data_IF_792681677593
#
_entry.id   IF_792681677593
#
_cell.length_a   1.000
_cell.length_b   1.000
_cell.length_c   1.000
_cell.angle_alpha   90.00
_cell.angle_beta   90.00
_cell.angle_gamma   90.00
#
_symmetry.space_group_name_H-M   'P 1'
#
loop_
_entity.id
_entity.type
_entity.pdbx_description
1 polymer ?
#
# COMPACT_ATOMS: atom_id res chain seq x y z
N UNK A 1 3.89 27.95 -29.80
CA UNK A 1 4.24 27.14 -30.13
C UNK A 1 2.98 26.34 -29.65
N UNK A 2 2.37 25.40 -30.51
CA UNK A 2 0.96 24.56 -30.47
C UNK A 2 1.00 23.68 -29.49
N UNK A 3 0.00 23.77 -28.63
CA UNK A 3 0.08 22.38 -27.49
C UNK A 3 0.45 21.38 -27.94
N UNK A 4 0.89 20.11 -27.22
CA UNK A 4 1.52 18.80 -27.37
C UNK A 4 0.89 18.16 -26.54
N UNK A 5 -0.22 17.37 -27.26
CA UNK A 5 -0.64 16.54 -26.83
C UNK A 5 0.04 15.14 -26.56
N UNK A 6 -0.41 14.43 -25.06
CA UNK A 6 0.34 13.37 -24.16
C UNK A 6 -0.46 12.32 -24.55
N UNK A 7 -1.25 12.50 -24.50
CA UNK A 7 -2.24 11.71 -24.43
C UNK A 7 -3.88 11.65 -24.89
N UNK A 8 -4.55 10.28 -25.41
CA UNK A 8 -6.05 11.12 -25.72
C UNK A 8 -6.36 9.45 -25.39
N UNK A 9 -7.65 9.38 -24.76
CA UNK A 9 -8.25 8.12 -24.47
C UNK A 9 -9.91 8.47 -24.43
N UNK A 10 -10.95 7.99 -24.80
CA UNK A 10 -12.34 8.15 -24.58
C UNK A 10 -12.79 9.06 -24.87
N UNK A 11 -12.73 10.35 -23.32
CA UNK A 11 -13.61 11.91 -23.29
C UNK A 11 -12.09 12.83 -22.96
N UNK A 12 -10.91 12.16 -22.80
CA UNK A 12 -10.07 12.38 -21.68
C UNK A 12 -9.15 12.50 -23.36
N UNK A 13 -8.64 14.21 -22.90
CA UNK A 13 -7.50 14.66 -23.81
C UNK A 13 -5.94 15.14 -22.77
N UNK A 14 -5.32 14.87 -22.61
CA UNK A 14 -4.06 15.27 -21.94
C UNK A 14 -3.14 15.84 -22.69
N UNK A 15 -2.93 17.24 -22.51
CA UNK A 15 -1.69 17.64 -23.26
C UNK A 15 -0.70 18.72 -22.47
N UNK A 16 0.03 19.47 -22.93
CA UNK A 16 0.84 20.20 -22.62
C UNK A 16 0.54 21.90 -23.14
N UNK A 17 0.44 22.84 -22.23
CA UNK A 17 0.52 24.33 -23.20
C UNK A 17 1.42 24.92 -23.03
N UNK A 18 2.19 25.68 -24.05
CA UNK A 18 3.31 26.83 -24.33
C UNK A 18 3.15 27.16 -23.13
N UNK A 19 4.30 26.92 -22.45
CA UNK A 19 5.12 27.98 -20.97
C UNK A 19 4.26 27.70 -19.70
N UNK A 20 3.63 26.51 -19.41
CA UNK A 20 2.74 25.53 -18.17
C UNK A 20 3.46 24.70 -18.38
N UNK A 21 3.84 24.39 -16.78
CA UNK A 21 4.75 22.99 -16.53
C UNK A 21 3.52 21.93 -16.31
N UNK A 22 2.23 22.34 -15.82
CA UNK A 22 1.57 21.51 -15.62
C UNK A 22 1.02 20.58 -16.78
N UNK A 23 0.69 19.52 -16.93
CA UNK A 23 -0.46 18.99 -17.79
C UNK A 23 -1.80 19.71 -17.85
N UNK A 24 -2.59 19.55 -18.44
CA UNK A 24 -4.36 20.07 -18.57
C UNK A 24 -4.61 18.73 -19.09
N UNK A 25 -5.39 17.83 -17.90
CA UNK A 25 -6.33 16.87 -18.42
C UNK A 25 -7.47 17.59 -18.39
N UNK A 26 -8.18 17.71 -19.85
CA UNK A 26 -9.51 17.95 -20.14
C UNK A 26 -10.48 16.69 -20.58
N UNK A 27 -11.57 16.73 -19.75
CA UNK A 27 -12.49 16.05 -20.38
C UNK A 27 -13.96 16.76 -20.36
N UNK A 28 -14.00 15.79 -21.79
CA UNK A 28 -15.21 16.49 -22.92
C UNK A 28 -16.37 15.91 -22.43
N UNK A 29 -17.29 17.03 -22.71
CA UNK A 29 -18.93 16.59 -22.12
C UNK A 29 -19.19 16.71 -20.56
N UNK A 30 -20.57 16.62 -20.43
CA UNK A 30 -21.32 16.51 -19.04
C UNK A 30 -22.09 15.36 -18.49
N UNK A 31 -21.86 14.76 -17.70
CA UNK A 31 -22.69 13.60 -16.68
C UNK A 31 -24.06 14.28 -16.23
N UNK A 32 -24.64 13.17 -16.05
CA UNK A 32 -25.98 13.46 -15.74
C UNK A 32 -25.85 14.09 -14.26
N UNK A 33 -27.11 14.53 -13.65
CA UNK A 33 -26.93 15.12 -12.91
C UNK A 33 -26.59 14.17 -11.48
N UNK A 34 -25.84 14.19 -10.59
CA UNK A 34 -25.38 13.35 -9.67
C UNK A 34 -24.64 13.91 -8.28
N UNK A 35 -25.05 13.21 -7.10
CA UNK A 35 -24.40 13.91 -5.93
C UNK A 35 -22.91 14.67 -5.65
N UNK A 36 -22.49 14.33 -6.49
CA UNK A 36 -20.43 14.66 -6.61
C UNK A 36 -20.66 15.83 -7.70
N UNK A 37 -21.54 16.00 -8.25
CA UNK A 37 -21.74 17.08 -9.34
C UNK A 37 -20.82 17.00 -10.35
N UNK A 38 -20.12 18.14 -10.53
CA UNK A 38 -19.31 17.83 -11.97
C UNK A 38 -17.81 17.08 -11.72
N UNK A 39 -17.31 16.87 -10.27
CA UNK A 39 -16.30 16.12 -10.35
C UNK A 39 -16.68 14.69 -10.32
N UNK A 40 -17.30 14.05 -10.26
CA UNK A 40 -18.14 13.23 -10.69
C UNK A 40 -17.76 12.21 -12.41
N UNK A 41 -17.50 12.98 -13.32
CA UNK A 41 -16.60 13.26 -14.57
C UNK A 41 -15.29 12.63 -14.23
N UNK A 42 -14.71 13.15 -13.09
CA UNK A 42 -13.32 12.49 -12.70
C UNK A 42 -13.48 11.54 -12.19
N UNK A 43 -14.44 10.78 -11.17
CA UNK A 43 -14.00 10.11 -10.53
C UNK A 43 -14.74 8.42 -11.66
N UNK A 44 -14.88 8.97 -12.26
CA UNK A 44 -15.15 7.76 -13.34
C UNK A 44 -13.70 6.87 -13.83
N UNK A 45 -12.81 7.96 -14.10
CA UNK A 45 -11.90 7.45 -14.85
C UNK A 45 -10.89 6.90 -13.88
N UNK A 46 -10.57 5.38 -14.22
CA UNK A 46 -9.70 4.92 -13.36
C UNK A 46 -7.89 5.01 -13.32
N UNK A 47 -7.54 5.83 -14.59
CA UNK A 47 -6.47 5.98 -14.27
C UNK A 47 -5.90 7.49 -13.55
N UNK A 48 -6.84 7.96 -12.90
CA UNK A 48 -6.46 8.96 -11.83
C UNK A 48 -6.72 8.45 -10.61
N UNK A 49 -5.03 8.28 -10.04
CA UNK A 49 -4.63 8.47 -8.63
C UNK A 49 -5.58 9.21 -7.07
N UNK A 50 -5.92 10.59 -7.64
CA UNK A 50 -6.74 11.22 -7.05
C UNK A 50 -7.28 12.71 -7.53
N UNK A 51 -8.03 13.30 -6.89
CA UNK A 51 -8.73 14.47 -7.31
C UNK A 51 -8.97 15.18 -5.97
N UNK A 52 -8.67 16.25 -6.55
CA UNK A 52 -8.41 17.28 -5.57
C UNK A 52 -9.14 19.30 -5.77
N UNK A 53 -10.35 19.24 -5.48
CA UNK A 53 -10.94 20.78 -5.46
C UNK A 53 -10.08 21.29 -4.06
N UNK A 54 -10.27 22.56 -4.18
CA UNK A 54 -9.53 23.79 -3.39
C UNK A 54 -10.23 25.08 -3.61
N UNK A 55 -11.04 24.90 -3.57
CA UNK A 55 -12.14 26.15 -3.02
C UNK A 55 -12.44 26.63 -5.09
N UNK A 56 -13.33 27.38 -5.02
CA UNK A 56 -14.48 27.83 -6.62
C UNK A 56 -13.58 28.81 -6.74
N UNK A 57 -12.04 29.41 -6.65
CA UNK A 57 -11.26 30.37 -7.43
C UNK A 57 -10.08 29.27 -8.22
N UNK A 58 -10.00 27.71 -7.94
CA UNK A 58 -9.14 27.25 -8.81
C UNK A 58 -10.19 26.26 -9.63
N UNK A 59 -9.31 25.71 -10.57
CA UNK A 59 -9.83 24.19 -11.46
C UNK A 59 -9.78 23.19 -10.66
N UNK A 60 -10.73 21.86 -10.78
CA UNK A 60 -10.32 20.88 -9.78
C UNK A 60 -8.96 20.01 -10.30
N UNK A 61 -8.00 19.98 -9.89
CA UNK A 61 -6.77 19.02 -10.36
C UNK A 61 -6.60 17.78 -9.39
N UNK A 62 -6.02 17.03 -10.58
CA UNK A 62 -6.02 15.46 -10.29
C UNK A 62 -4.52 15.18 -10.32
N UNK A 63 -3.77 13.66 -9.90
CA UNK A 63 -3.11 12.91 -10.38
C UNK A 63 -3.61 12.14 -10.98
N UNK A 64 -3.20 11.75 -12.29
CA UNK A 64 -2.63 10.94 -13.02
C UNK A 64 -1.79 9.97 -12.89
N UNK A 65 -1.87 8.52 -13.32
CA UNK A 65 -0.59 7.69 -13.07
C UNK A 65 0.84 8.43 -13.71
N UNK A 66 0.37 8.45 -14.75
CA UNK A 66 1.34 8.76 -16.34
C UNK A 66 1.96 9.97 -16.23
N UNK A 67 0.89 10.45 -15.95
CA UNK A 67 0.83 12.45 -16.13
C UNK A 67 1.62 13.08 -14.97
N UNK A 68 1.05 12.48 -13.77
CA UNK A 68 1.55 13.15 -12.24
C UNK A 68 0.42 14.50 -12.24
N UNK A 69 0.33 15.49 -11.59
CA UNK A 69 -0.24 16.34 -11.07
C UNK A 69 -0.79 17.09 -12.55
N UNK A 70 -1.96 17.33 -12.75
CA UNK A 70 -2.63 18.32 -14.14
C UNK A 70 -3.49 19.02 -13.26
N UNK A 71 -3.68 20.20 -14.27
CA UNK A 71 -5.06 20.72 -13.85
C UNK A 71 -5.80 20.19 -14.63
N UNK A 72 -7.06 20.29 -14.73
CA UNK A 72 -8.71 20.14 -15.02
C UNK A 72 -9.28 21.88 -15.61
N UNK A 73 -10.62 21.10 -16.55
CA UNK A 73 -11.14 22.35 -17.19
C UNK A 73 -12.65 21.97 -16.41
N UNK A 74 -12.69 21.39 -15.42
CA UNK A 74 -13.58 21.27 -14.12
C UNK A 74 -13.63 22.26 -13.13
N UNK A 75 -14.79 22.92 -12.83
CA UNK A 75 -14.84 24.08 -12.29
C UNK A 75 -16.18 24.32 -11.77
N UNK A 76 -15.69 23.65 -9.96
CA UNK A 76 -16.92 23.75 -9.18
C UNK A 76 -17.41 25.35 -8.17
N UNK A 77 -18.12 26.05 -8.03
CA UNK A 77 -17.94 26.71 -7.26
C UNK A 77 -18.34 26.45 -5.46
N UNK A 78 -18.06 27.28 -4.63
CA UNK A 78 -17.91 27.14 -3.06
C UNK A 78 -19.36 26.52 -2.23
N UNK A 79 -20.27 26.70 -3.21
CA UNK A 79 -22.10 26.60 -2.93
C UNK A 79 -21.67 25.58 -3.48
N UNK A 80 -21.30 24.67 -4.48
CA UNK A 80 -21.48 23.17 -4.71
C UNK A 80 -20.51 22.46 -4.18
N UNK A 81 -19.23 23.31 -3.86
CA UNK A 81 -18.58 22.22 -3.22
C UNK A 81 -18.90 21.82 -1.72
N UNK A 82 -19.47 23.04 -0.99
CA UNK A 82 -19.98 22.43 0.08
C UNK A 82 -21.22 21.34 0.13
N UNK A 83 -21.73 21.58 -0.93
CA UNK A 83 -22.79 20.62 -0.91
C UNK A 83 -22.14 19.17 -1.00
N UNK A 84 -21.48 19.04 -1.86
CA UNK A 84 -20.62 17.87 -2.14
C UNK A 84 -19.71 17.24 -0.92
N UNK A 85 -19.31 18.02 -0.09
CA UNK A 85 -18.47 18.02 1.28
C UNK A 85 -19.56 17.11 2.41
N UNK A 86 -20.40 17.99 2.15
CA UNK A 86 -21.70 17.66 3.08
C UNK A 86 -22.40 15.65 2.10
N UNK A 87 -22.33 15.66 1.40
CA UNK A 87 -22.96 14.81 0.97
C UNK A 87 -22.34 13.74 1.43
N UNK A 88 -20.67 13.79 1.26
CA UNK A 88 -19.84 12.91 1.46
C UNK A 88 -19.75 12.39 2.83
N UNK A 89 -19.93 13.70 3.77
CA UNK A 89 -19.55 13.48 4.87
C UNK A 89 -20.41 12.65 5.84
N UNK A 90 -22.43 12.55 5.18
CA UNK A 90 -23.05 12.01 5.62
C UNK A 90 -22.86 10.19 5.66
N UNK A 91 -21.91 10.24 4.73
CA UNK A 91 -22.11 8.25 4.18
C UNK A 91 -21.22 7.62 5.51
N UNK A 92 -20.28 8.77 6.53
CA UNK A 92 -19.71 8.32 7.41
C UNK A 92 -20.35 9.25 8.83
N UNK A 93 -21.22 9.58 8.71
CA UNK A 93 -22.33 10.09 9.82
C UNK A 93 -21.41 11.07 10.48
N UNK A 94 -20.46 12.02 9.91
CA UNK A 94 -20.03 13.09 9.89
C UNK A 94 -20.61 14.36 9.92
N UNK A 95 -20.78 15.01 11.36
CA UNK A 95 -22.18 15.96 11.05
C UNK A 95 -21.31 17.73 10.70
N UNK A 96 -20.82 17.81 9.24
CA UNK A 96 -20.00 18.63 8.97
C UNK A 96 -20.78 20.07 8.56
N UNK A 97 -19.71 21.22 9.59
CA UNK A 97 -20.25 22.41 9.51
C UNK A 97 -19.46 22.91 10.53
N UNK A 98 -19.93 24.34 10.77
CA UNK A 98 -19.18 24.89 11.72
C UNK A 98 -20.10 25.45 12.71
N UNK A 99 -21.09 24.57 13.25
CA UNK A 99 -22.45 24.95 14.34
C UNK A 99 -21.71 24.32 15.90
N UNK A 100 -23.02 24.52 16.89
CA UNK A 100 -22.57 23.44 18.06
C UNK A 100 -22.67 21.60 17.45
N UNK A 101 -21.70 20.90 17.68
CA UNK A 101 -21.97 19.85 17.57
C UNK A 101 -21.64 19.41 15.88
N UNK A 102 -20.68 20.42 15.80
CA UNK A 102 -20.51 19.92 14.12
C UNK A 102 -18.98 20.50 14.10
N UNK A 103 -18.31 19.45 13.22
CA UNK A 103 -17.16 19.72 12.90
C UNK A 103 -16.36 20.87 11.15
N UNK A 104 -15.40 21.04 11.53
CA UNK A 104 -15.01 21.53 9.51
C UNK A 104 -14.48 20.78 9.54
N UNK A 105 -13.88 19.68 9.46
CA UNK A 105 -13.56 18.66 9.25
C UNK A 105 -13.44 17.58 9.07
N UNK A 106 -13.68 16.60 7.88
CA UNK A 106 -13.74 15.25 7.97
C UNK A 106 -13.07 14.23 7.44
N UNK A 107 -13.22 13.02 7.70
CA UNK A 107 -12.12 11.70 6.81
C UNK A 107 -13.84 10.71 6.67
N UNK A 108 -13.82 10.77 5.51
CA UNK A 108 -14.78 9.95 4.82
C UNK A 108 -14.20 9.12 3.71
N UNK A 109 -15.52 8.25 3.14
CA UNK A 109 -15.22 7.43 2.70
C UNK A 109 -16.48 7.27 1.44
N UNK A 110 -16.73 7.11 -0.15
CA UNK A 110 -17.16 6.77 -0.87
C UNK A 110 -17.98 5.41 -0.84
N UNK A 111 -18.99 5.36 -1.44
CA UNK A 111 -19.62 4.12 -1.80
C UNK A 111 -18.84 2.99 -2.15
N UNK A 112 -17.81 3.32 -3.34
CA UNK A 112 -16.86 2.86 -3.80
C UNK A 112 -15.29 2.52 -2.86
N UNK A 113 -15.23 2.78 -2.20
CA UNK A 113 -14.22 2.97 -1.43
C UNK A 113 -13.21 3.54 -0.85
N UNK A 114 -13.48 4.81 -2.33
CA UNK A 114 -12.27 5.89 -2.54
C UNK A 114 -12.50 6.79 -0.88
N UNK A 115 -11.33 6.92 -0.19
CA UNK A 115 -11.40 7.89 0.85
C UNK A 115 -11.15 9.76 0.29
N UNK A 116 -11.88 10.65 1.33
CA UNK A 116 -12.24 11.57 1.31
C UNK A 116 -11.88 12.34 2.29
N UNK A 117 -10.49 13.29 2.03
CA UNK A 117 -10.17 14.33 3.44
C UNK A 117 -11.38 15.37 2.58
N UNK A 118 -11.98 16.24 3.42
CA UNK A 118 -12.58 17.53 3.10
C UNK A 118 -12.58 18.16 4.06
N UNK A 119 -12.45 19.68 4.04
CA UNK A 119 -12.62 20.72 5.05
C UNK A 119 -13.87 22.00 4.51
N UNK A 120 -14.30 22.75 5.43
CA UNK A 120 -14.66 23.75 5.28
C UNK A 120 -14.22 24.94 5.84
N UNK A 121 -14.61 26.00 5.34
CA UNK A 121 -14.74 27.49 6.31
C UNK A 121 -14.88 27.36 7.74
N UNK A 122 -14.40 27.34 8.68
CA UNK A 122 -13.36 28.85 8.56
C UNK A 122 -11.94 27.87 8.37
N UNK A 123 -11.78 26.96 8.92
CA UNK A 123 -10.05 26.07 8.78
C UNK A 123 -9.44 26.19 7.10
N UNK A 124 -10.25 26.34 6.06
CA UNK A 124 -9.85 26.83 5.14
C UNK A 124 -10.54 27.97 4.15
N UNK A 125 -10.06 29.32 5.09
CA UNK A 125 -10.61 30.51 4.68
C UNK A 125 -11.44 30.64 2.99
N UNK A 126 -10.13 30.25 1.59
CA UNK A 126 -10.27 30.57 0.63
C UNK A 126 -11.74 29.35 0.00
N UNK A 127 -12.52 29.03 1.31
CA UNK A 127 -13.36 28.01 0.64
C UNK A 127 -13.25 26.75 1.06
N UNK A 128 -14.31 25.83 0.57
CA UNK A 128 -14.58 24.30 0.98
C UNK A 128 -12.96 23.56 0.09
N UNK A 129 -12.62 22.79 0.75
CA UNK A 129 -11.62 21.47 -0.44
C UNK A 129 -11.97 20.25 0.19
N UNK A 130 -11.06 19.47 -0.93
CA UNK A 130 -12.09 18.19 -1.13
C UNK A 130 -10.66 17.39 -1.44
N UNK A 131 -10.06 16.42 -1.28
CA UNK A 131 -8.69 15.37 -1.78
C UNK A 131 -9.50 14.12 -1.53
N UNK A 132 -9.74 13.59 -2.70
CA UNK A 132 -10.76 12.07 -3.27
C UNK A 132 -9.18 11.41 -3.78
N UNK A 133 -8.52 10.49 -2.59
CA UNK A 133 -7.93 9.59 -3.07
C UNK A 133 -8.55 8.22 -3.39
N UNK A 134 -8.68 7.85 -4.94
CA UNK A 134 -9.31 7.13 -5.41
C UNK A 134 -9.59 5.31 -5.16
N UNK A 135 -10.22 4.82 -5.32
CA UNK A 135 -10.15 3.30 -4.67
C UNK A 135 -10.13 2.63 -6.03
N UNK A 136 -8.73 1.64 -6.28
CA UNK A 136 -8.73 0.90 -7.13
C UNK A 136 -9.91 -0.31 -7.87
N UNK A 137 -10.18 -0.28 -8.73
CA UNK A 137 -11.26 -1.49 -8.79
C UNK A 137 -10.59 -2.56 -9.51
N UNK A 138 -9.51 -2.86 -9.76
CA UNK A 138 -8.59 -3.28 -10.37
C UNK A 138 -6.91 -4.01 -9.78
N UNK A 139 -6.60 -3.78 -8.47
CA UNK A 139 -5.58 -3.95 -7.75
C UNK A 139 -4.09 -4.63 -8.53
N UNK A 140 -3.66 -3.87 -7.97
CA UNK A 140 -2.18 -4.13 -8.92
C UNK A 140 -1.74 -5.91 -7.95
N UNK A 141 -1.08 -6.69 -9.13
CA UNK A 141 -0.60 -7.92 -8.87
C UNK A 141 0.74 -7.26 -8.54
N UNK A 142 1.68 -8.81 -8.02
CA UNK A 142 3.22 -9.25 -8.08
C UNK A 142 3.22 -9.08 -9.78
N UNK A 143 2.52 -9.48 -10.76
CA UNK A 143 3.11 -9.35 -12.03
C UNK A 143 3.37 -7.54 -12.31
N UNK A 144 2.63 -7.12 -11.67
CA UNK A 144 2.72 -5.63 -12.30
C UNK A 144 3.86 -5.12 -11.86
N UNK A 145 4.29 -5.50 -10.46
CA UNK A 145 5.06 -5.01 -9.68
C UNK A 145 6.57 -5.28 -10.82
N UNK A 146 6.48 -6.31 -11.12
CA UNK A 146 7.54 -7.33 -12.00
C UNK A 146 7.37 -6.10 -13.18
N UNK A 147 6.58 -6.11 -13.67
CA UNK A 147 6.51 -5.21 -15.50
C UNK A 147 7.14 -3.67 -15.12
N UNK A 148 6.76 -3.28 -14.09
CA UNK A 148 6.78 -2.22 -13.67
C UNK A 148 8.51 -1.90 -13.02
N UNK A 149 9.60 -2.95 -13.21
CA UNK A 149 10.40 -2.89 -12.14
C UNK A 149 10.65 -3.03 -11.03
N UNK A 150 9.65 -2.77 -10.28
CA UNK A 150 10.05 -2.55 -9.00
C UNK A 150 10.61 -3.93 -8.04
N UNK A 151 10.14 -4.94 -8.55
CA UNK A 151 10.93 -5.97 -8.28
C UNK A 151 11.20 -7.24 -9.41
N UNK A 152 12.56 -8.03 -9.74
CA UNK A 152 12.52 -8.60 -10.44
C UNK A 152 11.69 -10.19 -10.62
N UNK A 153 11.55 -10.63 -11.30
CA UNK A 153 10.62 -11.99 -11.31
C UNK A 153 11.42 -13.21 -10.09
N UNK A 154 12.82 -13.26 -9.93
CA UNK A 154 13.44 -13.79 -9.03
C UNK A 154 13.14 -13.30 -7.19
N UNK A 155 13.41 -12.16 -7.62
CA UNK A 155 13.33 -11.73 -6.09
C UNK A 155 11.45 -12.15 -5.94
N UNK A 156 10.81 -11.90 -6.52
CA UNK A 156 9.12 -12.00 -6.33
C UNK A 156 8.94 -13.57 -6.02
N UNK A 157 9.79 -14.41 -6.69
CA UNK A 157 9.51 -15.87 -6.31
C UNK A 157 9.89 -16.29 -5.26
N UNK A 158 11.40 -15.55 -4.44
CA UNK A 158 11.94 -15.51 -3.04
C UNK A 158 10.56 -14.92 -2.26
N UNK A 159 9.71 -13.76 -2.65
CA UNK A 159 8.94 -13.41 -1.69
C UNK A 159 7.98 -14.56 -1.82
N UNK A 160 7.49 -15.10 -2.41
CA UNK A 160 6.44 -16.29 -2.42
C UNK A 160 6.96 -17.07 -1.81
N UNK A 161 8.23 -17.61 -1.74
CA UNK A 161 8.68 -19.07 -1.08
C UNK A 161 8.81 -17.91 0.71
N UNK A 162 9.23 -16.65 1.05
CA UNK A 162 9.11 -16.46 2.28
C UNK A 162 8.16 -16.20 3.09
N UNK A 163 6.28 -15.82 2.16
CA UNK A 163 5.13 -15.59 2.58
C UNK A 163 4.75 -16.88 2.59
N UNK A 164 4.92 -18.00 2.01
CA UNK A 164 4.13 -19.67 2.15
C UNK A 164 5.14 -20.18 2.97
N UNK A 165 6.73 -19.94 3.23
CA UNK A 165 7.28 -20.67 4.33
C UNK A 165 7.55 -22.10 3.93
N UNK A 166 7.06 -22.53 2.75
CA UNK A 166 7.43 -24.09 2.57
C UNK A 166 6.64 -24.93 3.49
N UNK A 167 5.12 -24.10 4.16
CA UNK A 167 4.26 -24.75 4.60
C UNK A 167 4.72 -24.95 5.98
N UNK A 168 5.94 -24.24 6.26
CA UNK A 168 6.46 -24.53 7.59
C UNK A 168 7.01 -23.63 9.03
N UNK A 169 7.78 -23.02 8.04
CA UNK A 169 7.83 -21.33 8.53
C UNK A 169 7.98 -20.09 7.08
N UNK A 170 7.07 -19.52 7.62
CA UNK A 170 6.77 -18.22 7.01
C UNK A 170 7.32 -17.27 7.38
N UNK A 171 8.05 -16.47 6.74
CA UNK A 171 9.12 -15.01 6.89
C UNK A 171 8.02 -14.34 7.92
N UNK A 172 8.31 -13.49 9.12
CA UNK A 172 7.68 -12.03 9.38
C UNK A 172 8.71 -11.05 8.93
N UNK A 173 7.89 -10.07 8.34
CA UNK A 173 8.73 -9.02 8.05
C UNK A 173 8.26 -7.82 7.94
N UNK A 174 8.64 -6.17 7.78
CA UNK A 174 8.07 -5.22 7.41
C UNK A 174 8.64 -4.53 6.06
N UNK A 175 7.78 -3.58 5.67
CA UNK A 175 7.83 -3.24 4.50
C UNK A 175 8.47 -1.49 4.52
N UNK A 176 9.64 -0.84 4.60
CA UNK A 176 9.55 0.31 5.11
C UNK A 176 10.05 1.29 3.89
N UNK A 177 9.52 2.67 3.54
CA UNK A 177 9.74 3.70 2.88
C UNK A 177 9.55 4.60 3.34
N UNK A 178 9.26 5.96 1.84
CA UNK A 178 8.98 7.20 2.27
C UNK A 178 7.77 6.86 1.53
N UNK A 179 7.04 7.86 1.58
CA UNK A 179 5.65 8.54 1.36
C UNK A 179 5.71 8.05 -0.45
N UNK A 180 4.85 7.86 -1.14
CA UNK A 180 4.34 7.22 -2.05
C UNK A 180 5.48 6.88 -2.84
N UNK A 181 6.44 5.95 -1.73
CA UNK A 181 6.65 4.33 -2.50
C UNK A 181 6.09 3.35 -2.98
N UNK A 182 5.13 3.09 -2.36
CA UNK A 182 3.94 1.97 -2.78
C UNK A 182 4.22 0.60 -1.81
N UNK A 183 4.35 0.81 -0.70
CA UNK A 183 4.52 0.23 0.15
C UNK A 183 3.06 -1.20 0.85
N UNK A 184 1.81 0.04 0.66
CA UNK A 184 0.58 -0.57 0.87
C UNK A 184 0.48 -1.40 -0.27
N UNK A 185 0.74 -0.89 -1.73
CA UNK A 185 0.64 -1.44 -2.95
C UNK A 185 1.31 -3.35 -2.81
N UNK A 186 2.50 -2.89 -2.69
CA UNK A 186 3.52 -3.92 -2.50
C UNK A 186 3.01 -5.32 -1.19
N UNK A 187 2.15 -4.76 0.44
CA UNK A 187 1.75 -5.03 0.89
C UNK A 187 0.75 -6.03 0.19
N UNK A 188 -0.14 -5.72 -0.32
CA UNK A 188 -1.44 -6.08 -0.79
C UNK A 188 -1.08 -7.64 -2.15
N UNK A 189 -0.14 -6.99 -3.08
CA UNK A 189 0.64 -7.68 -3.91
C UNK A 189 1.11 -9.35 -3.20
N UNK A 190 1.74 -8.92 -2.15
CA UNK A 190 2.18 -9.81 -0.91
C UNK A 190 1.24 -10.65 -0.54
N UNK A 191 -0.18 -10.35 -0.44
CA UNK A 191 -1.26 -10.93 0.67
C UNK A 191 -1.55 -11.60 -0.40
N UNK A 192 -1.60 -12.32 -1.32
CA UNK A 192 -1.65 -13.12 -2.59
C UNK A 192 -1.14 -14.53 -2.65
N UNK A 193 -0.10 -14.57 -2.15
CA UNK A 193 0.34 -15.68 -1.85
C UNK A 193 0.47 -16.38 -0.62
N UNK A 194 -0.52 -15.84 0.49
CA UNK A 194 -0.90 -16.37 1.28
C UNK A 194 -1.89 -17.78 1.18
N UNK A 195 -1.41 -18.43 1.67
CA UNK A 195 -2.35 -19.74 0.99
C UNK A 195 -3.78 -19.75 1.54
N UNK A 196 -4.44 -19.59 1.10
CA UNK A 196 -6.06 -19.99 1.47
C UNK A 196 -6.77 -20.80 3.07
N UNK A 197 -5.67 -21.85 2.87
CA UNK A 197 -6.44 -22.48 4.04
C UNK A 197 -6.30 -22.17 5.25
N UNK A 198 -5.40 -20.68 5.15
CA UNK A 198 -4.78 -19.89 6.22
C UNK A 198 -5.70 -18.31 6.64
N UNK A 199 -6.02 -18.74 7.91
CA UNK A 199 -6.99 -17.41 8.33
C UNK A 199 -5.77 -16.26 8.19
N UNK A 200 -6.48 -14.74 7.67
CA UNK A 200 -5.69 -13.71 7.50
C UNK A 200 -6.23 -12.66 7.91
N UNK A 201 -5.70 -11.86 8.86
CA UNK A 201 -6.29 -11.07 9.44
C UNK A 201 -5.67 -9.61 9.17
N UNK A 202 -5.86 -8.67 8.66
CA UNK A 202 -5.57 -7.05 8.70
C UNK A 202 -6.24 -6.49 9.31
N UNK A 203 -5.22 -5.21 9.70
CA UNK A 203 -5.41 -3.66 10.35
C UNK A 203 -4.52 -3.06 9.80
N UNK A 204 -5.98 -1.80 9.89
CA UNK A 204 -5.84 -0.81 9.28
C UNK A 204 -6.04 0.82 9.79
N UNK A 205 -5.37 1.49 9.80
CA UNK A 205 -6.08 3.09 9.78
C UNK A 205 -7.52 3.28 9.09
N UNK A 206 -7.25 3.16 8.18
CA UNK A 206 -8.28 3.14 6.79
C UNK A 206 -7.99 1.85 6.07
N UNK A 207 -9.03 1.15 5.88
CA UNK A 207 -9.25 0.05 4.67
C UNK A 207 -8.87 0.25 3.36
N UNK A 208 -7.08 -0.04 3.14
CA UNK A 208 -7.11 0.29 1.25
C UNK A 208 -6.74 -1.51 0.56
N UNK A 209 -6.22 -1.83 2.01
CA UNK A 209 -5.72 -3.56 0.95
C UNK A 209 -6.86 -4.24 0.66
N UNK A 210 -6.74 -4.80 -0.47
CA UNK A 210 -7.91 -5.69 -1.43
C UNK A 210 -7.09 -6.63 -1.74
N UNK A 211 -6.92 -7.59 -0.98
CA UNK A 211 -6.36 -8.89 -0.88
C UNK A 211 -7.64 -9.90 -1.12
N UNK A 212 -7.15 -10.90 -2.44
CA UNK A 212 -8.25 -11.86 -2.95
C UNK A 212 -7.94 -13.01 -2.10
N UNK A 213 -8.65 -13.46 -1.14
CA UNK A 213 -8.54 -14.24 -0.33
C UNK A 213 -9.89 -15.58 0.67
N UNK A 214 -9.95 -16.47 0.52
CA UNK A 214 -10.88 -17.11 0.93
C UNK A 214 -11.20 -16.59 2.58
N UNK A 215 -10.57 -16.84 3.47
CA UNK A 215 -10.83 -16.13 4.74
C UNK A 215 -10.05 -15.13 5.30
N UNK A 216 -10.42 -14.17 5.08
CA UNK A 216 -10.02 -12.69 5.01
C UNK A 216 -10.66 -12.09 6.06
N UNK A 217 -10.25 -11.49 7.36
CA UNK A 217 -11.31 -10.96 8.08
C UNK A 217 -10.13 -9.31 8.16
N UNK A 218 -10.74 -8.58 7.90
CA UNK A 218 -10.43 -6.50 8.22
C UNK A 218 -11.03 -5.93 9.17
N UNK A 219 -9.89 -5.14 9.61
CA UNK A 219 -10.14 -4.64 10.73
C UNK A 219 -9.86 -2.78 10.81
N UNK A 220 -11.05 -2.21 10.70
CA UNK A 220 -10.00 -0.40 10.37
C UNK A 220 -9.91 0.51 12.31
N UNK A 221 -9.46 1.15 12.35
CA UNK A 221 -9.43 2.25 13.53
C UNK A 221 -10.89 2.79 13.67
N UNK A 222 -11.21 3.21 14.37
CA UNK A 222 -12.45 4.46 14.93
C UNK A 222 -11.64 5.23 15.71
N UNK A 223 -11.69 6.59 14.65
CA UNK A 223 -11.34 7.95 15.64
C UNK A 223 -12.75 8.47 16.52
N UNK A 224 -12.16 9.06 17.83
CA UNK A 224 -13.08 9.33 18.57
C UNK A 224 -14.05 10.29 17.77
N UNK A 225 -15.46 10.39 18.20
CA UNK A 225 -16.59 11.29 17.85
C UNK A 225 -16.87 12.45 18.52
N UNK A 226 -16.96 13.39 17.71
CA UNK A 226 -17.86 14.46 18.66
C UNK A 226 -18.85 13.91 19.77
N UNK A 227 -19.79 12.96 19.46
CA UNK A 227 -20.87 12.59 20.60
C UNK A 227 -20.11 11.93 21.35
N UNK A 228 -18.75 11.78 21.50
CA UNK A 228 -17.99 11.22 23.01
C UNK A 228 -18.12 9.55 22.75
N UNK A 229 -18.02 9.21 21.37
CA UNK A 229 -17.76 7.75 21.02
C UNK A 229 -16.25 7.59 21.35
N UNK A 230 -15.70 6.67 21.75
CA UNK A 230 -14.40 6.52 22.07
C UNK A 230 -13.33 6.17 20.55
N UNK A 231 -12.28 6.41 21.22
CA UNK A 231 -11.19 6.18 19.88
C UNK A 231 -11.09 4.10 20.00
N UNK A 232 -10.83 3.40 18.67
CA UNK A 232 -10.64 2.40 19.11
C UNK A 232 -9.29 2.50 17.71
N UNK A 233 -8.00 1.87 18.82
CA UNK A 233 -6.79 3.15 17.85
C UNK A 233 -6.07 1.60 17.68
N UNK A 234 -5.34 1.44 16.15
CA UNK A 234 -4.43 0.18 15.33
C UNK A 234 -4.13 -0.75 17.00
N UNK A 235 -3.90 -0.19 17.88
CA UNK A 235 -2.97 -1.68 19.05
C UNK A 235 -4.49 -2.57 19.48
N UNK A 236 -5.51 -1.47 19.79
CA UNK A 236 -6.91 -1.84 20.27
C UNK A 236 -7.13 -3.46 19.10
N UNK A 237 -7.13 -2.74 17.86
CA UNK A 237 -7.60 -3.98 17.08
C UNK A 237 -6.80 -5.01 16.74
N UNK A 238 -5.35 -4.57 17.08
CA UNK A 238 -4.21 -5.43 16.94
C UNK A 238 -4.23 -6.99 17.89
N UNK A 239 -4.59 -6.35 19.17
CA UNK A 239 -4.98 -7.06 20.70
C UNK A 239 -6.07 -7.75 20.10
N UNK A 240 -7.00 -7.26 19.90
CA UNK A 240 -8.00 -8.08 19.64
C UNK A 240 -8.06 -9.15 18.45
N UNK A 241 -7.50 -8.75 17.58
CA UNK A 241 -7.39 -9.83 16.42
C UNK A 241 -6.59 -10.96 17.00
N UNK A 242 -4.99 -10.80 18.11
CA UNK A 242 -5.02 -12.19 18.76
C UNK A 242 -5.74 -13.33 19.62
N UNK A 243 -6.82 -12.40 19.59
CA UNK A 243 -7.69 -13.48 20.25
C UNK A 243 -9.08 -14.06 18.87
N UNK A 244 -8.28 -13.76 18.12
CA UNK A 244 -9.96 -14.32 17.30
C UNK A 244 -8.73 -15.79 16.07
N UNK A 245 -7.93 -16.35 16.60
CA UNK A 245 -6.56 -17.31 16.15
C UNK A 245 -6.46 -16.86 14.47
N UNK A 246 -5.58 -16.05 14.63
CA UNK A 246 -5.05 -15.65 13.29
C UNK A 246 -3.83 -16.54 12.77
N UNK A 247 -4.08 -16.48 11.66
CA UNK A 247 -2.83 -17.34 10.98
C UNK A 247 -1.95 -16.47 10.66
N UNK A 248 -2.09 -15.38 9.92
CA UNK A 248 -1.57 -14.30 9.28
C UNK A 248 -1.93 -13.03 10.13
N UNK A 249 -1.26 -11.85 10.13
CA UNK A 249 -1.68 -10.64 10.61
C UNK A 249 -0.81 -9.22 9.58
N UNK A 250 -1.33 -8.81 8.86
CA UNK A 250 -0.99 -7.96 8.43
C UNK A 250 -1.34 -6.37 8.94
N UNK A 251 -0.32 -5.57 8.97
CA UNK A 251 -0.50 -4.56 9.63
C UNK A 251 -0.08 -3.36 8.06
N UNK A 252 -1.43 -2.36 8.02
CA UNK A 252 -1.46 -1.49 6.83
C UNK A 252 0.52 -0.58 7.21
N UNK A 253 0.01 0.05 8.70
CA UNK A 253 0.95 0.87 8.85
C UNK A 253 1.24 0.98 10.14
N UNK A 254 2.82 0.86 10.26
CA UNK A 254 2.87 0.93 11.96
C UNK A 254 3.30 2.24 12.27
N UNK A 255 3.05 2.88 13.15
CA UNK A 255 3.28 4.09 13.65
C UNK A 255 3.56 4.24 15.22
N UNK A 256 2.73 3.33 15.71
CA UNK A 256 3.01 3.73 17.65
C UNK A 256 3.15 2.26 18.08
N UNK A 257 2.17 2.23 19.32
CA UNK A 257 2.52 1.27 20.28
C UNK A 257 2.21 -0.25 19.29
N UNK A 258 1.76 -0.13 18.44
CA UNK A 258 1.01 -1.47 17.47
C UNK A 258 2.69 -2.21 17.33
N UNK A 259 3.44 -1.91 17.26
CA UNK A 259 4.21 -2.29 16.79
C UNK A 259 5.20 -2.89 17.75
N UNK A 260 5.20 -3.20 19.04
CA UNK A 260 5.71 -4.09 20.05
C UNK A 260 4.58 -5.12 19.91
N UNK A 261 3.26 -4.76 20.17
CA UNK A 261 2.43 -6.03 19.66
C UNK A 261 2.18 -6.79 18.67
N UNK A 262 2.79 -6.39 17.21
CA UNK A 262 3.32 -7.16 16.25
C UNK A 262 3.92 -7.68 16.07
N UNK A 263 5.37 -7.42 17.03
CA UNK A 263 6.83 -7.97 16.92
C UNK A 263 6.06 -8.94 18.16
N UNK A 264 5.34 -8.86 19.10
CA UNK A 264 5.25 -9.97 20.44
C UNK A 264 4.23 -11.23 19.51
N UNK A 265 3.32 -10.62 18.53
CA UNK A 265 2.63 -11.88 17.78
C UNK A 265 3.69 -12.19 17.22
N UNK A 266 4.85 -12.00 16.39
CA UNK A 266 5.74 -12.55 15.47
C UNK A 266 6.73 -13.31 16.45
N UNK A 267 6.89 -12.98 17.61
CA UNK A 267 7.58 -14.19 18.46
C UNK A 267 6.77 -15.01 19.36
N UNK A 268 5.24 -14.87 19.32
CA UNK A 268 4.85 -16.36 20.15
C UNK A 268 3.68 -17.11 19.17
N UNK A 269 4.59 -17.21 17.90
CA UNK A 269 4.02 -18.31 17.08
C UNK A 269 2.57 -17.67 16.00
N UNK A 270 2.56 -16.62 15.89
CA UNK A 270 1.81 -15.93 14.45
C UNK A 270 2.81 -15.56 13.58
N UNK A 271 3.71 -16.58 13.19
CA UNK A 271 4.98 -16.42 12.19
C UNK A 271 4.04 -16.26 10.49
N UNK A 272 4.89 -15.59 9.87
CA UNK A 272 4.59 -14.82 8.55
C UNK A 272 3.35 -13.44 8.52
N UNK A 273 3.51 -13.05 9.67
CA UNK A 273 3.05 -11.55 9.87
C UNK A 273 3.87 -10.54 9.48
N UNK A 274 3.01 -9.23 8.82
CA UNK A 274 4.01 -8.29 8.12
C UNK A 274 3.23 -6.96 8.07
N UNK A 275 4.08 -6.14 7.98
CA UNK A 275 3.19 -4.93 8.24
C UNK A 275 4.56 -3.97 7.18
N UNK A 276 4.01 -2.10 7.61
CA UNK A 276 4.78 -0.96 6.68
C UNK A 276 5.12 -0.35 7.59
N UNK A 277 5.98 0.39 7.61
CA UNK A 277 6.41 1.85 8.28
C UNK A 277 7.40 2.93 7.69
N UNK A 278 7.27 3.43 8.20
CA UNK A 278 8.25 5.06 7.25
C UNK A 278 9.64 4.89 8.13
N UNK A 279 10.53 4.66 7.00
CA UNK A 279 12.08 4.89 7.05
C UNK A 279 12.05 4.20 5.77
N UNK A 280 14.10 5.22 5.54
CA UNK A 280 14.56 4.96 4.50
C UNK A 280 15.51 4.06 4.12
N UNK A 281 15.87 3.60 4.94
CA UNK A 281 16.91 2.19 5.30
C UNK A 281 16.31 1.34 6.27
N UNK A 282 16.87 0.28 6.43
CA UNK A 282 16.72 -0.81 7.47
C UNK A 282 17.36 -0.48 8.53
N UNK A 283 18.35 0.03 8.66
CA UNK A 283 18.93 0.99 9.64
C UNK A 283 17.92 2.06 10.63
N UNK A 284 17.66 2.50 9.97
CA UNK A 284 16.69 3.59 10.18
C UNK A 284 14.76 2.95 10.77
N UNK A 285 14.77 1.70 9.81
CA UNK A 285 14.08 1.01 10.61
C UNK A 285 14.07 0.89 12.22
N UNK A 286 15.12 -0.19 11.78
CA UNK A 286 15.54 -0.65 13.21
C UNK A 286 15.41 0.75 14.57
N UNK A 287 15.69 1.50 14.24
CA UNK A 287 15.93 2.85 14.77
C UNK A 287 14.38 3.47 15.33
N UNK A 288 13.60 3.29 14.66
CA UNK A 288 12.54 3.83 14.35
C UNK A 288 11.74 2.92 15.40
N UNK A 289 11.38 1.72 15.29
CA UNK A 289 10.79 0.69 16.10
C UNK A 289 11.41 0.38 17.70
N UNK A 290 12.99 0.81 17.74
CA UNK A 290 13.23 0.79 19.03
C UNK A 290 12.86 2.33 20.23
N UNK A 291 12.81 3.20 19.27
CA UNK A 291 12.24 4.81 19.94
C UNK A 291 11.05 4.96 20.04
N UNK A 292 10.64 6.06 20.93
CA UNK A 292 8.91 6.14 20.90
C UNK A 292 8.83 6.72 19.39
N UNK A 293 7.09 6.68 18.99
CA UNK A 293 6.38 6.52 19.56
C UNK A 293 6.17 4.60 19.76
N UNK A 294 7.40 3.89 19.17
CA UNK A 294 7.20 2.51 18.50
C UNK A 294 7.44 1.87 20.05
N UNK A 295 8.71 2.29 20.58
CA UNK A 295 9.36 1.21 22.17
C UNK A 295 9.68 0.01 21.79
N UNK A 296 9.46 -0.68 20.97
CA UNK A 296 9.94 -2.05 20.92
C UNK A 296 11.28 -2.63 21.81
N UNK A 297 11.31 -3.40 22.62
CA UNK A 297 12.41 -3.58 23.13
C UNK A 297 13.36 -4.39 22.51
N UNK A 298 14.71 -4.22 22.15
CA UNK A 298 15.45 -4.38 20.70
C UNK A 298 15.46 -5.76 20.80
N UNK A 299 15.15 -6.75 21.78
CA UNK A 299 15.39 -8.06 21.92
C UNK A 299 14.29 -8.50 21.11
N UNK A 300 13.23 -8.12 21.04
CA UNK A 300 12.14 -8.04 20.34
C UNK A 300 12.28 -8.57 19.27
N UNK A 301 12.75 -8.12 18.44
CA UNK A 301 13.67 -7.65 16.79
C UNK A 301 13.94 -8.74 16.32
N UNK A 302 14.32 -10.26 17.30
CA UNK A 302 14.89 -11.32 16.81
C UNK A 302 13.54 -12.18 16.44
N UNK A 303 12.05 -11.66 16.35
CA UNK A 303 10.96 -12.26 16.14
C UNK A 303 10.69 -11.61 14.47
N UNK A 304 11.24 -10.45 13.92
CA UNK A 304 11.50 -9.84 13.01
C UNK A 304 12.38 -10.50 11.84
N UNK A 305 12.55 -11.22 10.55
CA UNK A 305 13.38 -11.82 9.85
C UNK A 305 13.81 -11.24 8.76
N UNK A 306 13.34 -9.98 8.12
CA UNK A 306 13.15 -9.04 6.93
C UNK A 306 13.18 -7.82 7.06
N UNK A 307 13.93 -7.11 6.75
CA UNK A 307 13.47 -5.56 6.19
C UNK A 307 13.61 -5.34 4.94
N UNK A 308 12.63 -4.67 4.31
CA UNK A 308 12.28 -4.63 2.98
C UNK A 308 12.22 -3.44 2.49
N UNK A 309 12.92 -2.54 2.20
CA UNK A 309 13.37 -1.35 1.79
C UNK A 309 12.80 -0.70 0.30
N UNK A 310 11.64 -0.16 0.32
CA UNK A 310 10.93 0.44 -1.16
C UNK A 310 11.14 1.91 -1.22
N UNK A 311 11.55 2.14 -2.35
CA UNK A 311 11.84 3.82 -2.39
C UNK A 311 11.34 4.55 -3.76
N UNK A 312 10.87 5.64 -3.90
CA UNK A 312 10.55 6.68 -5.18
C UNK A 312 11.29 7.25 -5.62
N UNK A 313 12.13 6.68 -7.26
CA UNK A 313 13.20 7.32 -7.38
C UNK A 313 13.27 7.92 -8.80
N UNK A 314 14.12 8.78 -8.99
CA UNK A 314 14.07 10.07 -10.48
C UNK A 314 14.94 8.81 -11.27
N UNK A 315 14.34 7.86 -12.01
CA UNK A 315 15.63 7.74 -12.86
C UNK A 315 15.24 7.89 -14.78
N UNK A 316 16.09 8.82 -15.36
CA UNK A 316 15.75 8.92 -16.71
C UNK A 316 14.77 9.82 -16.73
N UNK A 317 14.37 10.72 -16.43
CA UNK A 317 13.32 11.38 -16.34
C UNK A 317 11.98 11.28 -15.52
N UNK A 318 12.14 10.10 -15.28
CA UNK A 318 10.35 9.00 -15.16
C UNK A 318 10.42 9.26 -13.17
N UNK A 319 9.41 8.76 -12.70
CA UNK A 319 9.32 8.31 -10.97
C UNK A 319 9.32 7.03 -10.84
N UNK A 320 9.81 6.39 -11.03
CA UNK A 320 9.84 4.83 -10.56
C UNK A 320 9.68 4.44 -8.86
N UNK A 321 9.28 3.36 -9.02
CA UNK A 321 8.95 2.57 -7.60
C UNK A 321 10.19 1.24 -7.54
N UNK A 322 10.83 1.06 -6.43
CA UNK A 322 12.20 -0.13 -6.70
C UNK A 322 11.86 -0.78 -5.08
N UNK A 323 11.97 -1.48 -4.39
CA UNK A 323 12.75 -2.34 -3.92
C UNK A 323 14.38 -2.28 -4.28
N UNK A 324 15.03 -0.89 -2.50
CA UNK A 324 15.92 -0.76 -2.84
C UNK A 324 17.04 -1.68 -1.92
N UNK A 325 16.67 -2.46 -1.08
CA UNK A 325 17.48 -3.33 -0.13
C UNK A 325 16.46 -4.02 0.69
N UNK A 326 16.71 -5.22 0.71
CA UNK A 326 16.12 -6.46 1.71
C UNK A 326 17.19 -6.72 2.74
N UNK A 327 16.78 -6.50 4.21
CA UNK A 327 17.72 -7.17 5.47
C UNK A 327 17.29 -8.05 5.99
N UNK A 328 18.06 -8.89 6.46
CA UNK A 328 17.72 -9.90 7.39
C UNK A 328 18.01 -9.68 8.91
N UNK A 329 17.74 -9.71 10.06
CA UNK A 329 17.82 -9.25 11.27
C UNK A 329 18.53 -10.59 11.71
N UNK A 330 19.87 -11.33 11.25
CA UNK A 330 20.90 -12.25 11.68
C UNK A 330 21.31 -12.38 12.99
N UNK A 331 20.81 -11.05 13.43
CA UNK A 331 21.02 -11.39 15.43
C UNK A 331 21.28 -10.26 16.38
N UNK A 332 21.80 -10.26 17.49
CA UNK A 332 21.87 -9.15 17.74
C UNK A 332 23.52 -9.04 18.45
N UNK A 333 23.93 -7.79 18.89
CA UNK A 333 24.96 -7.46 18.91
C UNK A 333 25.06 -6.98 20.27
N UNK A 334 25.07 -7.10 21.34
CA UNK A 334 24.36 -6.07 22.91
C UNK A 334 23.09 -6.08 22.30
N UNK A 335 22.94 -5.03 22.11
CA UNK A 335 21.44 -4.35 22.39
C UNK A 335 20.98 -4.18 20.73
N UNK A 336 22.00 -4.01 19.98
CA UNK A 336 22.04 -3.31 18.86
C UNK A 336 21.45 -4.38 17.83
N UNK A 337 20.96 -4.82 17.09
CA UNK A 337 20.68 -5.72 16.17
C UNK A 337 21.53 -5.92 14.51
N UNK A 338 21.98 -6.77 14.70
CA UNK A 338 22.94 -7.37 13.15
C UNK A 338 22.20 -7.38 12.08
N UNK A 339 22.05 -6.45 10.64
CA UNK A 339 21.44 -6.16 9.78
C UNK A 339 22.67 -7.33 8.75
N UNK A 340 22.07 -7.99 7.79
CA UNK A 340 22.58 -8.40 6.53
C UNK A 340 22.06 -8.64 5.53
N UNK A 341 22.17 -7.17 4.79
CA UNK A 341 21.83 -6.84 3.42
C UNK A 341 22.55 -8.19 2.27
N UNK A 342 20.54 -8.91 2.03
CA UNK A 342 20.83 -9.65 1.26
C UNK A 342 20.27 -9.66 -0.47
N UNK A 343 19.42 -8.46 -0.30
CA UNK A 343 19.43 -7.90 -1.57
C UNK A 343 19.68 -6.60 -1.97
N UNK A 344 20.24 -6.37 -2.64
CA UNK A 344 20.38 -4.76 -3.15
C UNK A 344 20.37 -3.98 -4.28
N UNK A 345 19.53 -3.07 -4.35
CA UNK A 345 19.40 -2.19 -5.66
C UNK A 345 20.99 -1.89 -6.58
N UNK A 346 20.87 -1.88 -7.88
CA UNK A 346 22.30 -1.25 -8.23
C UNK A 346 21.60 -0.32 -8.91
N UNK A 347 22.19 0.73 -9.10
CA UNK A 347 21.72 2.41 -9.84
C UNK A 347 22.64 1.96 -11.06
N UNK A 348 23.79 1.41 -11.11
CA UNK A 348 24.71 0.96 -12.14
C UNK A 348 23.83 0.90 -13.54
N UNK A 349 23.25 -0.48 -13.47
CA UNK A 349 22.07 -1.24 -14.19
C UNK A 349 20.79 -1.10 -13.77
N UNK A 350 19.97 -0.61 -13.05
CA UNK A 350 18.99 -0.18 -12.62
C UNK A 350 18.46 -1.69 -12.56
N UNK A 351 19.09 -2.80 -11.44
CA UNK A 351 18.81 -4.09 -11.09
C UNK A 351 18.38 -4.16 -9.30
N UNK A 352 17.62 -4.76 -9.35
CA UNK A 352 17.76 -5.39 -7.59
C UNK A 352 18.55 -6.66 -7.33
N UNK A 353 19.84 -6.75 -6.91
CA UNK A 353 20.58 -8.42 -7.04
C UNK A 353 21.07 -8.82 -5.65
N UNK A 354 21.32 -10.29 -5.77
CA UNK A 354 21.64 -10.94 -4.47
C UNK A 354 22.97 -10.05 -4.11
N UNK A 355 23.71 -9.89 -2.97
CA UNK A 355 25.08 -9.67 -2.73
C UNK A 355 25.56 -10.57 -2.26
N UNK A 356 25.18 -12.00 -2.71
CA UNK A 356 26.01 -12.75 -2.04
C UNK A 356 26.18 -13.42 -0.69
N UNK A 357 25.53 -12.61 0.50
CA UNK A 357 25.58 -12.91 1.65
C UNK A 357 24.80 -13.92 1.69
N UNK A 358 25.41 -15.27 2.73
CA UNK A 358 24.57 -16.54 3.00
C UNK A 358 23.37 -16.05 4.04
N UNK A 359 21.68 -16.34 3.70
CA UNK A 359 20.76 -15.69 3.92
C UNK A 359 20.42 -16.79 5.13
N UNK A 360 20.22 -16.47 6.59
CA UNK A 360 19.58 -16.92 7.84
C UNK A 360 18.21 -17.36 7.80
N UNK A 361 17.41 -16.45 6.95
CA UNK A 361 16.35 -17.24 6.64
C UNK A 361 16.15 -18.09 5.78
N UNK A 362 16.69 -18.47 4.65
CA UNK A 362 16.61 -19.72 4.05
C UNK A 362 17.51 -20.95 4.64
N UNK A 363 18.25 -20.50 5.61
CA UNK A 363 18.85 -21.68 6.50
C UNK A 363 17.34 -21.84 7.87
N UNK A 364 16.56 -21.24 7.82
CA UNK A 364 15.85 -21.60 8.93
C UNK A 364 14.47 -22.24 8.11
N UNK A 365 13.91 -21.50 6.83
CA UNK A 365 12.98 -22.24 6.09
C UNK A 365 13.44 -23.76 5.89
N UNK A 366 14.94 -23.85 5.32
CA UNK A 366 15.15 -25.54 5.20
C UNK A 366 15.08 -26.06 6.12
N UNK A 367 15.30 -25.98 7.55
CA UNK A 367 15.41 -26.32 8.51
C UNK A 367 14.11 -26.90 9.18
N UNK A 368 13.57 -26.14 9.02
CA UNK A 368 11.52 -25.99 9.43
C UNK A 368 11.04 -27.06 8.74
N UNK A 369 11.41 -26.81 7.25
CA UNK A 369 11.30 -27.71 6.29
C UNK A 369 11.35 -29.36 5.65
N UNK A 370 12.52 -28.81 6.45
CA UNK A 370 12.96 -30.55 6.09
C UNK A 370 13.89 -30.64 4.84
N UNK A 371 14.23 -29.59 4.16
CA UNK A 371 14.83 -29.31 2.84
C UNK A 371 16.23 -28.98 2.79
N UNK A 372 16.81 -29.50 1.63
CA UNK A 372 18.55 -29.08 1.11
C UNK A 372 18.22 -27.18 1.16
N UNK A 373 19.27 -26.76 0.85
CA UNK A 373 19.74 -25.59 0.39
C UNK A 373 19.35 -25.89 -1.81
N UNK A 374 19.56 -26.55 -2.17
CA UNK A 374 19.52 -27.00 -3.47
C UNK A 374 17.98 -27.36 -3.54
N UNK A 375 17.39 -27.91 -2.74
CA UNK A 375 15.79 -28.22 -2.80
C UNK A 375 15.09 -27.29 -2.55
N UNK A 376 15.56 -26.27 -1.77
CA UNK A 376 15.39 -24.49 -1.59
C UNK A 376 14.80 -23.84 -2.95
N UNK A 377 16.53 -24.11 -3.49
CA UNK A 377 16.33 -23.01 -4.97
C UNK A 377 15.68 -23.58 -5.40
N UNK A 378 15.15 -24.47 -6.04
CA UNK A 378 14.41 -25.68 -7.27
C UNK A 378 12.52 -24.91 -6.62
N UNK A 379 12.50 -24.43 -5.50
CA UNK A 379 10.98 -23.86 -5.04
C UNK A 379 11.16 -22.51 -5.43
N UNK A 380 11.86 -22.00 -4.98
CA UNK A 380 11.97 -20.58 -6.00
C UNK A 380 12.11 -20.71 -7.51
N UNK A 381 12.76 -21.41 -8.25
CA UNK A 381 12.52 -21.72 -9.44
C UNK A 381 11.13 -21.99 -10.33
N UNK A 382 10.72 -22.99 -9.22
CA UNK A 382 9.39 -23.33 -9.72
C UNK A 382 8.41 -21.60 -9.90
N UNK A 383 8.33 -21.27 -8.80
CA UNK A 383 7.81 -20.41 -8.81
C UNK A 383 7.90 -18.62 -9.72
N UNK A 384 9.32 -18.84 -9.66
CA UNK A 384 9.62 -17.73 -10.54
C UNK A 384 9.41 -18.18 -12.29
N UNK A 385 9.24 -19.80 -12.54
CA UNK A 385 8.48 -19.56 -14.07
C UNK A 385 7.32 -19.92 -14.24
N UNK A 386 6.47 -20.10 -12.78
CA UNK A 386 5.05 -19.59 -13.16
C UNK A 386 4.97 -18.39 -12.90
N UNK A 387 5.95 -17.64 -12.57
CA UNK A 387 5.46 -15.63 -12.70
C UNK A 387 6.03 -15.45 -14.17
N UNK A 388 7.15 -16.00 -14.39
CA UNK A 388 7.46 -15.29 -15.94
C UNK A 388 6.30 -16.31 -17.11
N UNK A 389 5.68 -17.17 -16.47
CA UNK A 389 4.91 -17.53 -17.93
C UNK A 389 3.43 -16.82 -17.48
N UNK A 390 3.09 -16.40 -16.51
CA UNK A 390 2.00 -15.33 -16.10
C UNK A 390 2.29 -14.15 -17.04
N UNK A 391 3.01 -13.89 -17.00
CA UNK A 391 3.67 -12.36 -17.61
C UNK A 391 3.84 -12.29 -18.79
N UNK A 392 4.29 -14.13 -19.67
CA UNK A 392 4.55 -14.12 -20.83
C UNK A 392 3.23 -14.07 -21.55
N UNK A 393 2.05 -14.60 -21.06
CA UNK A 393 0.62 -14.52 -21.44
C UNK A 393 -0.21 -13.34 -21.19
N UNK A 394 0.67 -12.18 -20.54
CA UNK A 394 -0.03 -10.88 -20.00
C UNK A 394 -1.22 -11.25 -19.23
N UNK A 395 -1.34 -12.52 -18.33
CA UNK A 395 -2.42 -12.79 -16.99
C UNK A 395 -1.93 -11.56 -15.96
N UNK A 396 -2.95 -11.02 -15.24
CA UNK A 396 -2.05 -9.94 -14.46
C UNK A 396 -3.93 -9.69 -13.78
N UNK A 397 -4.64 -9.93 -13.62
CA UNK A 397 -6.09 -9.81 -13.11
C UNK A 397 -5.77 -10.38 -11.78
N UNK A 398 -6.01 -9.92 -10.25
CA UNK A 398 -5.88 -10.17 -9.67
C UNK A 398 -6.44 -11.38 -9.08
N UNK A 399 -8.07 -12.09 -9.71
CA UNK A 399 -8.55 -13.12 -9.01
C UNK A 399 -7.71 -14.55 -9.71
N UNK A 400 -7.47 -14.28 -11.33
CA UNK A 400 -6.65 -15.62 -11.84
C UNK A 400 -5.40 -15.61 -11.59
N UNK A 401 -4.23 -14.58 -11.54
CA UNK A 401 -3.34 -14.65 -10.84
C UNK A 401 -3.38 -15.35 -9.24
N UNK A 402 -4.31 -15.47 -8.73
CA UNK A 402 -4.40 -15.85 -6.76
C UNK A 402 -4.61 -17.27 -7.28
N UNK A 403 -5.71 -17.46 -8.26
CA UNK A 403 -6.07 -18.69 -8.39
C UNK A 403 -5.65 -19.51 -9.01
N UNK A 404 -4.27 -19.01 -9.35
CA UNK A 404 -3.00 -19.99 -10.42
C UNK A 404 -2.17 -20.38 -8.68
N UNK A 405 -1.45 -19.24 -8.51
CA UNK A 405 -1.16 -19.37 -6.73
C UNK A 405 -1.52 -20.51 -6.00
N UNK A 406 -2.79 -20.76 -5.66
CA UNK A 406 -3.80 -21.30 -4.52
C UNK A 406 -3.70 -22.72 -5.59
N UNK A 407 -3.72 -23.06 -6.65
CA UNK A 407 -3.85 -24.14 -7.30
C UNK A 407 -2.70 -24.74 -7.29
N UNK A 408 -1.88 -23.86 -7.03
CA UNK A 408 -0.03 -24.26 -7.05
C UNK A 408 0.04 -25.37 -5.67
N UNK A 409 -0.28 -24.81 -4.88
CA UNK A 409 -0.60 -25.18 -3.52
C UNK A 409 -1.60 -26.32 -3.64
N UNK A 410 -2.37 -26.72 -4.12
CA UNK A 410 -3.47 -27.50 -3.95
C UNK A 410 -3.03 -28.80 -4.64
N UNK A 411 -2.06 -28.75 -5.71
CA UNK A 411 -1.32 -29.58 -6.05
C UNK A 411 -0.14 -30.40 -5.64
N UNK A 412 0.22 -30.00 -4.27
CA UNK A 412 1.06 -30.44 -3.57
C UNK A 412 1.03 -31.39 -2.49
#
# INVERSE_FOLDING_TARGET
>A
MSEKVLAQYGRVTIYLEPNHPSPIYHVDGSIEPNPYGDIAVLLEDDDLEEVMYNGGTQCVKVAXRDHGMCRTNVWIDDDAGIQIAKXIASFTNVPLGDGPGMVPIFDGRLPDGSRVNGTIPPITPDGPTLTIRKFREDPLTMLDLVKFGTVNSRLAAMMWVWIEGLDSRPANFVIAGGTGSGKTTTLNCLGMYIPWHRRLLTVEDTAELQVYHDHWLRMETRRERPDGTPEVDMNDCLKSSLRMRPDRIIVGEVRGPEAATLLTAMNTGHDGSFGSLHANTAQETVTRMINPPMNVPPIMLTGLDLIIIQARLHVNGSTVRKITEVAEIAGMEGTKPRLNIIWKYNAANDRIEETGIPSKLREIICQAAGVTPDVFEKHVDQRQKIIEDLLRRDIRDIQTVTQVIQNFYASR
#
